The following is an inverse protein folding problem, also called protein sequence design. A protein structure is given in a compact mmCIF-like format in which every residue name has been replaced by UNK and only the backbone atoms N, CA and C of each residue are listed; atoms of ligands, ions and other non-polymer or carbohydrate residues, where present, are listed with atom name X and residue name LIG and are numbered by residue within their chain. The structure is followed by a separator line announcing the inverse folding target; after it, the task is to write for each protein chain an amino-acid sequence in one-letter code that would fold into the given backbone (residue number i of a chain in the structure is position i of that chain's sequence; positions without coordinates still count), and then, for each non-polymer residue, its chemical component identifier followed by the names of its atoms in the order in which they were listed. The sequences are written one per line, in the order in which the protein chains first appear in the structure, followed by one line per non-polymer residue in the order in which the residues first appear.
data_IF_169949158296
#
_entry.id   IF_169949158296
#
_cell.length_a   1.000
_cell.length_b   1.000
_cell.length_c   1.000
_cell.angle_alpha   90.00
_cell.angle_beta   90.00
_cell.angle_gamma   90.00
#
_symmetry.space_group_name_H-M   'P 1'
#
loop_
_entity.id
_entity.type
_entity.pdbx_description
1 polymer ?
#
# COMPACT_ATOMS: atom_id res chain seq x y z
N UNK A 1 -17.39 13.18 -25.40
CA UNK A 1 -17.41 14.39 -24.45
C UNK A 1 -18.19 13.28 -23.12
N UNK A 2 -19.78 13.20 -23.60
CA UNK A 2 -20.67 12.55 -22.16
C UNK A 2 -19.92 11.06 -21.83
N UNK A 3 -19.53 10.20 -22.61
CA UNK A 3 -19.37 8.78 -22.14
C UNK A 3 -17.82 9.19 -21.60
N UNK A 4 -16.37 10.09 -22.08
CA UNK A 4 -15.77 10.04 -21.16
C UNK A 4 -16.10 10.97 -19.84
N UNK A 5 -16.61 11.74 -19.75
CA UNK A 5 -17.01 11.86 -18.26
C UNK A 5 -18.13 11.13 -17.78
N UNK A 6 -18.59 10.43 -17.83
CA UNK A 6 -19.24 9.15 -17.19
C UNK A 6 -18.40 8.32 -16.86
N UNK A 7 -17.48 7.75 -17.17
CA UNK A 7 -15.71 6.83 -17.58
C UNK A 7 -14.94 7.30 -15.96
N UNK A 8 -14.76 9.03 -16.11
CA UNK A 8 -14.35 9.75 -15.15
C UNK A 8 -15.30 9.45 -13.84
N UNK A 9 -16.19 10.40 -14.24
CA UNK A 9 -16.82 9.74 -12.64
C UNK A 9 -17.03 8.58 -11.99
N UNK A 10 -16.90 7.47 -12.50
CA UNK A 10 -17.20 6.37 -12.46
C UNK A 10 -16.04 5.35 -11.64
N UNK A 11 -14.86 5.82 -12.17
CA UNK A 11 -13.35 5.52 -11.75
C UNK A 11 -13.31 6.80 -10.68
N UNK A 12 -13.00 7.54 -10.50
CA UNK A 12 -13.29 8.44 -9.15
C UNK A 12 -14.27 7.48 -8.22
N UNK A 13 -15.56 8.04 -8.19
CA UNK A 13 -16.18 7.32 -7.18
C UNK A 13 -15.53 6.08 -6.74
N UNK A 14 -15.10 4.90 -7.82
CA UNK A 14 -15.11 3.77 -7.43
C UNK A 14 -13.72 4.13 -6.22
N UNK A 15 -12.60 4.85 -6.64
CA UNK A 15 -11.73 5.15 -6.19
C UNK A 15 -12.00 5.95 -4.66
N UNK A 16 -12.84 6.59 -4.35
CA UNK A 16 -13.16 7.41 -3.09
C UNK A 16 -13.77 6.21 -2.38
N UNK A 17 -14.32 5.25 -2.55
CA UNK A 17 -15.30 4.17 -2.07
C UNK A 17 -13.79 3.66 -1.21
N UNK A 18 -12.82 3.18 -2.56
CA UNK A 18 -11.60 2.37 -1.78
C UNK A 18 -10.99 3.14 -0.70
N UNK A 19 -10.88 4.08 -0.75
CA UNK A 19 -10.01 5.00 -0.20
C UNK A 19 -10.65 5.11 1.64
N UNK A 20 -12.36 5.07 1.40
CA UNK A 20 -12.90 5.65 2.85
C UNK A 20 -12.91 3.84 3.35
N UNK A 21 -12.47 2.70 2.71
CA UNK A 21 -12.57 1.44 3.09
C UNK A 21 -11.10 1.15 3.88
N UNK A 22 -9.82 1.84 3.73
CA UNK A 22 -9.09 1.69 3.30
C UNK A 22 -8.42 2.66 4.55
N UNK A 23 -9.15 3.86 4.74
CA UNK A 23 -8.87 4.07 6.02
C UNK A 23 -10.21 3.93 7.45
N UNK A 24 -11.08 2.92 6.84
CA UNK A 24 -11.50 2.23 8.11
C UNK A 24 -10.45 1.71 8.47
N UNK A 25 -10.09 0.61 7.79
CA UNK A 25 -9.31 -0.42 7.80
C UNK A 25 -8.33 -0.07 9.42
N UNK A 26 -7.11 1.18 8.52
CA UNK A 26 -6.06 1.98 9.25
C UNK A 26 -6.33 2.53 10.48
N UNK A 27 -7.87 2.69 10.87
CA UNK A 27 -8.51 3.09 12.63
C UNK A 27 -7.92 1.99 13.26
N UNK A 28 -7.69 0.64 13.31
CA UNK A 28 -7.40 -0.40 14.14
C UNK A 28 -5.65 -0.24 14.31
N UNK A 29 -4.89 0.13 13.72
CA UNK A 29 -3.61 0.03 13.94
C UNK A 29 -2.70 0.72 14.96
N UNK A 30 -3.57 2.10 15.34
CA UNK A 30 -3.16 2.69 16.45
C UNK A 30 -3.74 2.42 17.76
N UNK A 31 -4.61 1.28 17.67
CA UNK A 31 -5.22 0.93 18.81
C UNK A 31 -4.56 -0.34 19.08
N UNK A 32 -4.27 -1.27 18.03
CA UNK A 32 -3.06 -2.87 17.86
C UNK A 32 -1.89 -1.33 18.78
N UNK A 33 -1.09 -0.63 18.56
CA UNK A 33 0.22 -0.44 18.53
C UNK A 33 -0.03 -0.07 20.05
N UNK A 34 -1.32 0.90 20.69
CA UNK A 34 -1.21 1.22 21.91
C UNK A 34 -1.42 0.68 22.89
N UNK A 35 -1.90 -0.81 22.57
CA UNK A 35 -2.20 -2.20 23.64
C UNK A 35 -0.69 -2.97 23.28
N UNK A 36 -0.28 -3.03 22.25
CA UNK A 36 1.07 -4.16 22.07
C UNK A 36 2.08 -3.19 22.09
N UNK A 37 2.37 -2.19 21.89
CA UNK A 37 3.85 -1.38 21.33
C UNK A 37 4.17 -1.17 22.87
N UNK A 38 5.53 -0.62 23.09
CA UNK A 38 6.25 -0.25 24.32
C UNK A 38 5.52 1.64 24.41
N UNK A 39 4.45 1.49 25.29
CA UNK A 39 4.15 3.10 25.56
C UNK A 39 5.41 4.66 25.43
N UNK A 40 6.27 4.51 25.42
CA UNK A 40 8.05 5.34 25.40
C UNK A 40 7.91 5.99 23.70
N UNK A 41 7.53 4.36 23.20
CA UNK A 41 8.11 4.05 21.67
C UNK A 41 6.93 4.56 21.02
N UNK A 42 5.62 5.21 21.61
CA UNK A 42 4.21 4.98 20.59
C UNK A 42 3.98 6.61 20.63
N UNK A 43 4.91 7.33 19.15
CA UNK A 43 4.22 8.78 19.09
C UNK A 43 2.86 8.76 19.04
N UNK A 44 2.43 9.53 19.33
CA UNK A 44 1.50 10.27 19.45
C UNK A 44 0.87 10.88 18.06
N UNK A 45 0.64 10.32 17.02
CA UNK A 45 -0.09 10.73 15.85
C UNK A 45 -1.20 11.26 15.93
N UNK A 46 -0.76 12.59 15.94
CA UNK A 46 -2.53 13.53 15.26
C UNK A 46 -3.03 13.12 14.33
N UNK A 47 -3.74 11.81 14.29
CA UNK A 47 -4.93 11.28 12.92
C UNK A 47 -5.70 12.57 12.10
N UNK A 48 -5.84 13.52 12.76
CA UNK A 48 -6.76 14.07 12.34
C UNK A 48 -5.97 15.82 11.24
N UNK A 49 -5.20 15.37 12.40
CA UNK A 49 -4.30 16.93 11.92
C UNK A 49 -3.43 16.11 10.61
N UNK A 50 -3.22 14.75 10.40
CA UNK A 50 -2.57 13.94 8.77
C UNK A 50 -3.31 14.02 8.24
N UNK A 51 -5.19 13.40 8.08
CA UNK A 51 -6.05 13.38 6.98
C UNK A 51 -6.48 14.92 6.70
N UNK A 52 -6.45 16.23 7.57
CA UNK A 52 -6.27 17.14 7.11
C UNK A 52 -5.64 17.91 5.85
N UNK A 53 -4.39 17.30 6.18
CA UNK A 53 -3.09 17.66 4.76
C UNK A 53 -3.18 16.20 4.28
N UNK A 54 -3.60 15.40 3.97
CA UNK A 54 -3.61 14.30 3.71
C UNK A 54 -5.16 14.00 2.44
N UNK A 55 -5.83 14.24 2.71
CA UNK A 55 -6.94 14.30 1.99
C UNK A 55 -7.35 15.00 0.67
N UNK A 56 -6.95 16.79 0.91
CA UNK A 56 -6.95 17.14 -0.21
C UNK A 56 -5.78 16.86 -1.60
N UNK A 57 -4.62 16.09 -1.11
CA UNK A 57 -3.42 15.46 -1.55
C UNK A 57 -3.85 13.86 -2.22
N UNK A 58 -4.55 13.28 -1.42
CA UNK A 58 -5.10 12.31 -2.07
C UNK A 58 -6.47 12.51 -3.60
N UNK A 59 -7.27 13.53 -2.91
CA UNK A 59 -8.29 13.39 -3.72
C UNK A 59 -7.94 14.18 -5.18
N UNK A 60 -7.03 15.36 -5.14
CA UNK A 60 -6.14 16.01 -6.14
C UNK A 60 -5.88 14.68 -7.37
N UNK A 61 -4.83 13.89 -6.65
CA UNK A 61 -4.31 12.23 -6.98
C UNK A 61 -5.69 11.77 -7.81
N UNK A 62 -6.22 11.12 -6.70
CA UNK A 62 -7.67 10.43 -7.60
C UNK A 62 -8.26 11.07 -8.50
N UNK A 63 -8.51 12.42 -8.88
CA UNK A 63 -9.43 13.33 -9.68
C UNK A 63 -8.05 12.92 -11.14
N UNK A 64 -6.73 13.32 -10.58
CA UNK A 64 -6.04 13.13 -12.11
C UNK A 64 -5.89 11.86 -12.22
N UNK A 65 -5.92 10.76 -11.58
CA UNK A 65 -5.75 9.18 -11.96
C UNK A 65 -7.04 8.61 -12.93
N UNK A 66 -8.48 9.62 -12.08
CA UNK A 66 -9.65 9.31 -13.13
C UNK A 66 -9.74 10.33 -14.39
N UNK A 67 -9.10 11.15 -14.39
CA UNK A 67 -8.86 11.59 -16.06
C UNK A 67 -7.87 11.02 -17.21
N UNK A 68 -6.78 10.58 -16.29
CA UNK A 68 -5.77 9.69 -16.85
C UNK A 68 -6.52 8.68 -17.67
N UNK A 69 -7.57 7.81 -17.02
CA UNK A 69 -7.88 6.54 -17.39
C UNK A 69 -9.26 7.66 -18.33
N UNK A 70 -10.25 8.36 -18.26
CA UNK A 70 -10.78 8.38 -18.93
C UNK A 70 -10.25 9.39 -20.41
N UNK A 71 -8.73 9.68 -20.57
CA UNK A 71 -8.10 10.00 -21.50
C UNK A 71 -7.94 8.52 -22.47
N UNK A 72 -7.81 7.18 -21.54
CA UNK A 72 -7.16 6.66 -22.47
C UNK A 72 -5.71 6.16 -22.16
N UNK A 73 -4.98 6.86 -21.15
CA UNK A 73 -3.61 6.85 -20.71
C UNK A 73 -3.59 4.95 -20.31
N UNK A 74 -4.49 4.47 -19.48
CA UNK A 74 -4.83 2.87 -19.29
C UNK A 74 -6.35 3.06 -18.82
N UNK A 75 -6.47 1.52 -18.63
CA UNK A 75 -7.64 0.99 -18.49
C UNK A 75 -8.26 1.13 -17.04
N UNK A 76 -9.46 1.45 -17.40
CA UNK A 76 -10.42 1.24 -15.92
C UNK A 76 -10.25 -0.29 -14.70
N UNK A 77 -9.49 -0.81 -15.81
CA UNK A 77 -9.47 -2.78 -15.22
C UNK A 77 -8.30 -2.17 -14.04
N UNK A 78 -7.50 -1.39 -14.19
CA UNK A 78 -5.99 -1.14 -13.30
C UNK A 78 -6.96 -0.81 -12.11
N UNK A 79 -8.19 -0.28 -11.65
CA UNK A 79 -8.76 -0.29 -10.41
C UNK A 79 -9.14 -1.57 -9.92
N UNK A 80 -9.63 -2.58 -10.15
CA UNK A 80 -10.01 -4.14 -10.28
C UNK A 80 -8.86 -4.65 -9.15
N UNK A 81 -9.49 -5.03 -7.96
CA UNK A 81 -8.70 -6.11 -7.38
C UNK A 81 -8.41 -7.60 -7.76
N UNK A 82 -7.32 -8.21 -7.77
CA UNK A 82 -7.38 -9.30 -7.89
C UNK A 82 -8.23 -10.14 -7.63
N UNK A 83 -8.80 -10.45 -6.54
CA UNK A 83 -10.30 -10.93 -5.81
C UNK A 83 -10.65 -10.21 -4.54
N UNK A 84 -11.96 -9.56 -4.68
CA UNK A 84 -12.99 -9.11 -3.62
C UNK A 84 -12.62 -10.39 -2.33
N UNK A 85 -12.75 -11.11 -1.97
CA UNK A 85 -12.94 -12.32 -1.38
C UNK A 85 -11.72 -12.37 -0.93
N UNK A 86 -10.84 -12.90 -1.27
CA UNK A 86 -9.01 -12.84 -1.24
C UNK A 86 -8.33 -11.39 -0.92
N UNK A 87 -8.89 -10.34 -1.21
CA UNK A 87 -8.45 -9.61 -0.68
C UNK A 87 -8.80 -9.07 0.79
N UNK A 88 -10.47 -9.22 1.18
CA UNK A 88 -10.71 -9.56 2.15
C UNK A 88 -10.44 -10.41 3.59
N UNK A 89 -10.13 -11.55 2.60
CA UNK A 89 -9.71 -12.57 3.47
C UNK A 89 -7.87 -12.32 4.44
N UNK A 90 -7.63 -11.36 4.00
CA UNK A 90 -6.03 -10.65 3.90
C UNK A 90 -6.11 -9.89 4.83
N UNK A 91 -7.79 -8.90 6.04
CA UNK A 91 -7.47 -8.55 6.89
C UNK A 91 -7.11 -8.82 8.30
N UNK A 92 -7.78 -9.80 8.62
CA UNK A 92 -7.18 -10.77 9.90
C UNK A 92 -5.92 -10.76 9.90
N UNK A 93 -5.12 -11.17 9.20
CA UNK A 93 -3.71 -11.82 8.96
C UNK A 93 -3.13 -10.48 9.11
N UNK A 94 -3.36 -9.07 8.67
CA UNK A 94 -2.79 -8.06 8.30
C UNK A 94 -2.60 -7.30 10.08
N UNK A 95 -4.06 -7.85 10.80
CA UNK A 95 -4.31 -7.86 12.35
C UNK A 95 -3.35 -8.46 13.21
N UNK A 96 -2.98 -9.59 12.84
CA UNK A 96 -2.54 -10.41 13.23
C UNK A 96 -0.75 -9.97 13.18
N UNK A 97 -0.56 -9.75 11.69
CA UNK A 97 1.05 -9.05 11.67
C UNK A 97 1.39 -7.96 12.70
N UNK A 98 0.01 -6.89 12.52
CA UNK A 98 0.60 -5.64 13.17
C UNK A 98 0.83 -5.81 14.77
N UNK A 99 0.00 -7.21 15.51
CA UNK A 99 0.37 -7.53 16.67
C UNK A 99 1.89 -8.12 16.71
N UNK A 100 1.89 -9.14 16.22
CA UNK A 100 3.23 -9.77 16.13
C UNK A 100 4.87 -8.40 15.99
N UNK A 101 4.39 -7.49 14.92
CA UNK A 101 5.51 -6.29 14.75
C UNK A 101 5.59 -5.44 15.91
N UNK A 102 3.96 -5.16 16.57
CA UNK A 102 4.28 -4.34 17.88
C UNK A 102 4.64 -5.09 19.17
N UNK A 103 4.60 -6.45 19.22
CA UNK A 103 5.70 -7.37 19.98
C UNK A 103 6.97 -7.63 20.00
N UNK A 104 7.23 -7.29 19.01
CA UNK A 104 8.67 -7.64 18.29
C UNK A 104 9.45 -6.00 18.51
N UNK A 105 8.56 -4.82 18.39
CA UNK A 105 9.22 -3.73 18.64
C UNK A 105 9.45 -3.39 19.73
N UNK A 106 8.51 -3.59 21.07
CA UNK A 106 8.92 -4.13 22.26
C UNK A 106 10.57 -4.76 22.77
N UNK A 107 10.65 -6.04 22.00
CA UNK A 107 11.58 -6.46 22.41
C UNK A 107 12.91 -6.54 21.63
N UNK A 108 13.17 -4.89 21.14
CA UNK A 108 13.75 -4.69 19.94
C UNK A 108 14.83 -5.84 19.41
N UNK A 109 14.22 -6.45 18.63
CA UNK A 109 13.84 -8.04 17.57
C UNK A 109 13.84 -7.13 16.68
N UNK A 110 15.04 -7.17 15.24
CA UNK A 110 14.66 -6.47 14.41
C UNK A 110 15.48 -7.85 12.95
N UNK A 111 15.90 -9.12 13.07
CA UNK A 111 16.46 -10.08 12.39
C UNK A 111 15.78 -11.07 12.77
N UNK A 112 14.95 -11.63 12.95
CA UNK A 112 13.63 -12.77 13.11
C UNK A 112 13.05 -13.43 11.74
N UNK A 113 13.88 -14.17 11.50
CA UNK A 113 13.90 -14.88 9.99
C UNK A 113 12.96 -16.24 10.06
N UNK A 114 12.33 -16.81 9.38
CA UNK A 114 11.97 -18.86 9.45
C UNK A 114 13.38 -19.23 9.21
N UNK A 115 13.51 -20.00 9.24
CA UNK A 115 14.67 -20.94 9.29
C UNK A 115 15.07 -21.46 7.82
N UNK A 116 14.03 -21.67 7.22
CA UNK A 116 13.52 -21.75 5.26
C UNK A 116 14.38 -20.78 4.54
N UNK A 117 14.47 -19.45 4.90
CA UNK A 117 15.31 -18.70 4.46
C UNK A 117 16.68 -18.17 5.13
N UNK A 118 17.13 -19.03 5.51
CA UNK A 118 18.54 -18.66 6.36
C UNK A 118 20.00 -18.89 5.41
N UNK A 119 20.09 -19.69 4.66
CA UNK A 119 20.48 -20.01 3.54
C UNK A 119 21.06 -18.63 2.28
N UNK A 120 19.94 -18.51 1.96
CA UNK A 120 19.57 -17.19 1.24
C UNK A 120 19.74 -16.18 1.33
N UNK A 121 19.51 -15.87 2.72
CA UNK A 121 20.14 -14.53 3.32
C UNK A 121 21.61 -14.41 3.51
N UNK A 122 22.18 -15.19 4.13
CA UNK A 122 23.95 -15.21 4.28
C UNK A 122 24.20 -14.61 3.30
N UNK A 123 24.09 -14.73 1.79
CA UNK A 123 24.58 -14.34 0.70
C UNK A 123 24.02 -13.05 0.33
N UNK A 124 22.95 -12.42 1.17
CA UNK A 124 21.72 -10.89 0.30
C UNK A 124 22.87 -9.87 1.53
N UNK A 125 23.15 -8.96 0.82
CA UNK A 125 23.42 -7.17 1.42
C UNK A 125 22.75 -6.95 2.96
N UNK A 126 23.22 -6.96 4.08
CA UNK A 126 22.66 -6.31 5.10
C UNK A 126 20.96 -5.70 4.84
N UNK A 127 20.91 -5.02 3.97
CA UNK A 127 19.51 -4.47 4.05
C UNK A 127 18.70 -5.27 3.99
N UNK A 128 19.06 -6.63 3.22
CA UNK A 128 17.48 -8.00 2.88
C UNK A 128 18.03 -8.55 4.20
N UNK A 129 18.78 -8.82 5.01
CA UNK A 129 18.75 -9.33 6.03
C UNK A 129 18.03 -8.25 7.54
N UNK A 130 16.86 -7.85 7.44
CA UNK A 130 16.05 -7.68 8.54
C UNK A 130 14.81 -7.25 8.30
N UNK A 131 13.88 -7.45 9.31
CA UNK A 131 12.58 -6.74 9.15
C UNK A 131 12.46 -5.64 8.96
N UNK A 132 11.71 -5.16 8.10
CA UNK A 132 11.13 -3.89 7.70
C UNK A 132 9.86 -3.79 8.38
N UNK A 133 9.31 -2.88 8.51
CA UNK A 133 7.55 -2.17 9.06
C UNK A 133 6.47 -3.30 9.68
N UNK A 134 5.78 -4.20 9.10
CA UNK A 134 5.01 -5.00 9.02
C UNK A 134 5.48 -6.20 8.54
N UNK A 135 6.99 -6.61 7.98
CA UNK A 135 6.88 -7.83 7.45
C UNK A 135 7.70 -8.48 8.77
N UNK A 136 6.72 -9.18 9.22
CA UNK A 136 7.36 -10.14 10.37
C UNK A 136 8.02 -11.31 10.43
N UNK A 137 8.08 -12.04 8.95
CA UNK A 137 9.29 -13.10 8.97
C UNK A 137 9.92 -12.91 7.92
N UNK A 138 10.21 -11.82 7.57
CA UNK A 138 11.55 -10.71 6.84
C UNK A 138 10.88 -10.44 5.33
N UNK A 139 12.06 -9.68 4.82
CA UNK A 139 12.43 -9.59 3.61
C UNK A 139 11.56 -10.43 2.33
N UNK A 140 12.15 -12.31 2.37
CA UNK A 140 12.12 -13.05 1.76
C UNK A 140 11.01 -13.63 2.13
N UNK A 141 10.18 -13.60 3.43
CA UNK A 141 8.94 -14.28 3.71
C UNK A 141 7.74 -14.46 2.81
N UNK A 142 7.47 -15.52 2.10
CA UNK A 142 5.73 -15.39 1.69
C UNK A 142 4.78 -15.55 2.13
N UNK A 143 4.42 -14.81 3.54
CA UNK A 143 3.93 -14.46 4.47
C UNK A 143 3.79 -12.88 4.54
N UNK A 144 4.89 -12.59 4.60
CA UNK A 144 5.18 -10.93 4.32
C UNK A 144 4.84 -10.10 3.03
N UNK A 145 5.26 -11.24 1.87
CA UNK A 145 4.83 -11.33 0.63
C UNK A 145 3.48 -10.59 0.24
N UNK A 146 2.46 -11.63 0.78
CA UNK A 146 1.34 -12.05 0.78
C UNK A 146 0.24 -10.46 1.39
N UNK A 147 1.02 -10.38 2.42
CA UNK A 147 0.50 -9.10 2.93
C UNK A 147 0.79 -7.56 2.67
N UNK A 148 2.06 -7.32 2.04
CA UNK A 148 2.93 -6.13 1.74
C UNK A 148 1.99 -5.38 1.09
N UNK A 149 1.09 -5.70 -0.13
CA UNK A 149 0.03 -4.71 -1.28
C UNK A 149 -0.70 -4.13 -0.14
N UNK A 150 -1.71 -5.37 0.26
CA UNK A 150 -2.75 -4.85 1.41
C UNK A 150 -2.31 -3.76 2.71
N UNK A 151 -1.09 -3.63 2.94
CA UNK A 151 -0.36 -3.32 4.09
C UNK A 151 0.27 -1.76 3.40
N UNK A 152 0.59 -1.56 2.44
CA UNK A 152 0.88 -0.62 1.83
C UNK A 152 -0.07 0.09 1.48
N UNK A 153 -1.47 -0.27 0.73
CA UNK A 153 -2.72 0.74 0.80
C UNK A 153 -3.22 0.73 2.06
N UNK A 154 -3.35 0.70 3.12
CA UNK A 154 -3.64 0.90 4.01
C UNK A 154 -3.14 1.92 4.85
N UNK A 155 -1.34 2.25 4.44
CA UNK A 155 -0.53 3.04 4.95
C UNK A 155 -0.71 4.82 4.15
N UNK A 156 -1.19 4.17 2.94
CA UNK A 156 -1.41 5.57 2.01
C UNK A 156 -3.47 5.85 1.70
N UNK A 157 -4.31 5.02 2.31
CA UNK A 157 -5.58 5.21 2.59
C UNK A 157 -5.81 4.43 1.45
N UNK A 158 -5.66 3.29 0.76
CA UNK A 158 -6.16 2.77 -0.83
C UNK A 158 -5.26 3.88 -1.98
N UNK A 159 -4.51 4.80 -1.76
CA UNK A 159 -4.31 5.83 -3.02
C UNK A 159 -3.09 4.95 -3.55
N UNK A 160 -2.44 3.85 -2.83
CA UNK A 160 -0.84 3.44 -3.48
C UNK A 160 -0.99 3.21 -4.86
N UNK A 161 -1.72 2.32 -5.44
CA UNK A 161 -1.80 2.15 -6.70
C UNK A 161 -1.98 3.45 -7.34
N UNK A 162 -3.21 4.36 -7.35
CA UNK A 162 -2.88 5.74 -7.71
C UNK A 162 -1.70 6.76 -8.00
N UNK A 163 -0.55 6.57 -6.99
CA UNK A 163 0.41 7.32 -6.90
C UNK A 163 1.52 6.60 -7.53
N UNK A 164 1.15 5.22 -7.81
CA UNK A 164 2.61 4.59 -9.36
C UNK A 164 1.62 4.58 -10.14
N UNK A 165 0.48 4.98 -10.65
CA UNK A 165 0.12 4.89 -12.09
C UNK A 165 0.67 6.46 -12.53
N UNK A 166 0.59 7.59 -11.90
CA UNK A 166 1.15 9.07 -12.36
C UNK A 166 2.27 9.05 -13.04
N UNK A 167 3.35 7.80 -13.06
CA UNK A 167 4.22 7.71 -13.66
C UNK A 167 3.73 7.39 -15.53
N UNK A 168 3.23 6.42 -15.33
CA UNK A 168 2.61 6.26 -16.96
C UNK A 168 1.95 7.26 -17.92
N UNK A 169 1.82 8.70 -17.98
CA UNK A 169 1.54 9.32 -19.42
C UNK A 169 2.81 9.67 -19.66
N UNK A 170 3.92 9.91 -18.63
CA UNK A 170 5.30 10.46 -18.60
C UNK A 170 5.45 9.69 -19.65
N UNK A 171 5.43 8.55 -19.23
CA UNK A 171 6.31 6.94 -20.30
C UNK A 171 5.85 7.17 -21.56
N UNK A 172 4.44 7.06 -21.70
CA UNK A 172 3.61 7.13 -22.70
C UNK A 172 3.86 8.00 -23.35
N UNK A 173 4.27 9.29 -23.24
CA UNK A 173 4.67 10.58 -23.71
C UNK A 173 6.27 10.07 -24.69
N UNK A 174 7.09 9.40 -23.44
CA UNK A 174 8.97 9.95 -23.41
C UNK A 174 8.35 8.63 -24.62
N UNK A 175 8.31 7.40 -24.33
CA UNK A 175 8.41 6.36 -25.56
C UNK A 175 7.56 6.14 -26.87
N UNK A 176 6.66 7.39 -26.96
CA UNK A 176 5.52 7.07 -27.74
C UNK A 176 6.00 6.78 -29.24
N UNK A 177 7.46 7.05 -29.57
CA UNK A 177 7.90 6.85 -31.05
C UNK A 177 9.15 5.91 -30.86
N UNK A 178 9.25 5.27 -29.78
CA UNK A 178 10.15 4.04 -29.34
C UNK A 178 9.78 2.96 -30.19
N UNK A 179 10.80 2.13 -30.12
CA UNK A 179 10.73 0.87 -31.07
C UNK A 179 10.80 0.03 -29.75
N UNK A 180 10.99 -0.21 -28.37
CA UNK A 180 10.85 -0.84 -27.61
C UNK A 180 12.71 -1.73 -27.74
N UNK A 181 13.63 -0.90 -28.30
CA UNK A 181 15.25 -0.97 -28.15
C UNK A 181 15.55 -0.33 -27.38
N UNK A 182 15.78 -0.30 -25.68
CA UNK A 182 16.59 0.64 -25.75
C UNK A 182 16.49 0.80 -24.17
N UNK A 183 17.42 -0.11 -23.14
CA UNK A 183 18.13 0.57 -22.15
C UNK A 183 19.47 -0.15 -22.49
#
# INVERSE_FOLDING_TARGET
MKENNLLKNAALGYSLIRTLNFNLQSRALPIIAQIFSDPKKNKKIDLSEHMKIAQPKIEKLLRQDAENIAHGDYPISVLKPENLISHAARIPFVYVDAVRSALRRRKNESKKFDKTQTDLLKELPAYYRRNFHFQTDGYLGEASAQLYEHQVEILFSGAAGAMRRMIIPQMKKHFKDSDGEGL
#
